data_IF_071045455810
#
_entry.id   IF_071045455810
#
_cell.length_a   1.000
_cell.length_b   1.000
_cell.length_c   1.000
_cell.angle_alpha   90.00
_cell.angle_beta   90.00
_cell.angle_gamma   90.00
#
_symmetry.space_group_name_H-M   'P 1'
#
loop_
_entity.id
_entity.type
_entity.pdbx_description
1 polymer ?
#
# COMPACT_ATOMS: atom_id res chain seq x y z
N UNK A 1 -17.78 -10.98 24.79
CA UNK A 1 -17.54 -11.91 23.51
C UNK A 1 -16.56 -11.45 22.68
N UNK A 2 -15.17 -12.04 22.92
CA UNK A 2 -14.48 -11.73 22.29
C UNK A 2 -14.34 -12.84 20.76
N UNK A 3 -14.64 -12.35 19.97
CA UNK A 3 -14.55 -12.84 18.85
C UNK A 3 -13.29 -12.97 18.24
N UNK A 4 -12.41 -14.26 18.79
CA UNK A 4 -11.40 -14.35 18.32
C UNK A 4 -11.17 -14.47 16.78
N UNK A 5 -10.52 -13.45 16.50
CA UNK A 5 -10.46 -13.14 14.96
C UNK A 5 -10.09 -14.72 14.27
N UNK A 6 -11.06 -14.81 13.04
CA UNK A 6 -10.50 -16.18 12.75
C UNK A 6 -9.52 -15.65 11.31
N UNK A 7 -8.36 -15.88 11.63
CA UNK A 7 -7.17 -15.50 10.97
C UNK A 7 -7.04 -16.11 9.13
N UNK A 8 -7.78 -17.18 9.28
CA UNK A 8 -8.08 -17.40 7.78
C UNK A 8 -8.64 -16.20 7.19
N UNK A 9 -9.47 -15.40 7.38
CA UNK A 9 -10.37 -14.29 7.15
C UNK A 9 -9.31 -13.63 6.69
N UNK A 10 -8.26 -13.25 7.32
CA UNK A 10 -7.34 -11.98 6.84
C UNK A 10 -6.41 -12.86 6.13
N UNK A 11 -5.96 -13.97 5.45
CA UNK A 11 -5.10 -13.99 4.50
C UNK A 11 -5.44 -13.75 3.11
N UNK A 12 -3.86 -13.22 2.61
CA UNK A 12 -3.81 -13.07 1.18
C UNK A 12 -4.22 -10.78 1.26
N UNK A 13 -4.39 -10.17 2.64
CA UNK A 13 -4.40 -8.96 2.82
C UNK A 13 -2.56 -8.05 2.23
N UNK A 14 -2.75 -7.76 1.32
CA UNK A 14 -1.38 -6.21 1.36
C UNK A 14 -1.28 -5.12 1.45
N UNK A 15 -0.75 -4.91 2.03
CA UNK A 15 -0.67 -3.12 2.61
C UNK A 15 0.37 -2.74 1.86
N UNK A 16 -0.48 -1.61 0.87
CA UNK A 16 0.31 -1.28 -0.03
C UNK A 16 0.32 0.51 0.50
N UNK A 17 1.45 1.61 -0.37
CA UNK A 17 1.61 2.59 -0.01
C UNK A 17 2.82 3.29 -1.43
N UNK A 18 2.53 4.57 -2.13
CA UNK A 18 2.77 4.70 -3.18
C UNK A 18 3.21 6.11 -3.19
N UNK A 19 4.60 6.29 -3.92
CA UNK A 19 5.03 7.93 -3.55
C UNK A 19 5.05 7.99 -4.97
N UNK A 20 4.67 9.60 -5.72
CA UNK A 20 4.79 9.71 -7.07
C UNK A 20 4.60 11.48 -6.61
N UNK A 21 5.45 11.65 -8.11
CA UNK A 21 5.55 13.45 -8.30
C UNK A 21 3.98 14.05 -8.79
N UNK A 22 3.27 13.12 -8.68
CA UNK A 22 1.76 14.24 -9.02
C UNK A 22 0.27 13.73 -8.24
N UNK A 23 -0.66 14.20 -8.00
CA UNK A 23 -1.84 14.01 -7.51
C UNK A 23 -2.52 12.52 -8.36
N UNK A 24 -2.12 12.25 -9.64
CA UNK A 24 -3.42 11.19 -10.48
C UNK A 24 -2.32 11.04 -11.52
N UNK A 25 -2.31 10.03 -12.30
CA UNK A 25 -1.96 8.86 -13.32
C UNK A 25 -1.57 10.00 -14.73
N UNK A 26 -2.68 10.56 -14.78
CA UNK A 26 -2.69 12.12 -15.74
C UNK A 26 -1.38 13.36 -15.79
N UNK A 27 -1.35 13.85 -14.55
CA UNK A 27 -0.82 14.88 -13.92
C UNK A 27 0.21 14.13 -12.88
N UNK A 28 1.23 13.11 -13.21
CA UNK A 28 2.06 12.89 -12.63
C UNK A 28 2.28 11.31 -12.88
N UNK A 29 3.45 10.84 -12.50
CA UNK A 29 4.31 9.61 -11.96
C UNK A 29 4.60 9.11 -11.37
N UNK A 30 4.22 7.82 -10.88
CA UNK A 30 4.27 6.95 -9.63
C UNK A 30 6.19 6.62 -9.50
N UNK A 31 6.79 6.64 -8.58
CA UNK A 31 7.75 6.75 -8.38
C UNK A 31 8.59 5.51 -8.02
N UNK A 32 7.82 5.36 -6.82
CA UNK A 32 7.97 4.13 -6.09
C UNK A 32 6.70 3.17 -5.05
N UNK A 33 6.99 2.21 -4.77
CA UNK A 33 5.75 1.77 -3.92
C UNK A 33 6.26 0.52 -3.51
N UNK A 34 5.59 0.50 -1.93
CA UNK A 34 5.89 -0.49 -1.19
C UNK A 34 5.06 -1.68 -0.98
N UNK A 35 5.21 -2.64 -0.70
CA UNK A 35 3.80 -3.86 -0.64
C UNK A 35 4.61 -4.47 0.47
N UNK A 36 3.19 -5.02 1.31
CA UNK A 36 3.56 -5.84 2.72
C UNK A 36 2.53 -7.02 3.15
N UNK A 37 2.51 -8.58 2.83
CA UNK A 37 1.48 -9.49 3.16
C UNK A 37 1.57 -9.45 4.68
N UNK A 38 0.51 -9.39 4.63
CA UNK A 38 0.09 -10.18 5.89
C UNK A 38 -0.32 -11.33 6.24
N UNK A 39 -0.04 -12.23 7.26
CA UNK A 39 0.73 -12.02 8.64
C UNK A 39 2.07 -11.97 8.18
N UNK A 40 2.96 -12.66 7.31
CA UNK A 40 4.24 -13.03 7.16
C UNK A 40 5.05 -11.80 7.26
N UNK A 41 4.77 -10.39 6.83
CA UNK A 41 5.42 -9.37 6.77
C UNK A 41 6.49 -9.46 5.48
N UNK A 42 6.26 -9.98 4.53
CA UNK A 42 7.07 -10.07 3.04
C UNK A 42 6.80 -8.69 2.42
N UNK A 43 7.84 -8.21 1.85
CA UNK A 43 8.11 -6.95 1.73
C UNK A 43 8.56 -6.74 0.01
N UNK A 44 7.96 -6.08 -0.80
CA UNK A 44 7.98 -5.80 -2.61
C UNK A 44 8.11 -4.32 -2.51
N UNK A 45 9.01 -3.88 -2.73
CA UNK A 45 9.70 -2.72 -3.07
C UNK A 45 10.01 -2.58 -4.47
N UNK A 46 8.96 -2.05 -5.11
CA UNK A 46 8.83 -1.47 -6.66
C UNK A 46 8.96 0.28 -7.08
N UNK A 47 10.44 -0.10 -7.80
CA UNK A 47 10.82 1.05 -7.76
C UNK A 47 10.66 1.42 -9.30
N UNK A 48 10.60 3.24 -9.55
CA UNK A 48 10.23 2.77 -11.36
C UNK A 48 11.52 4.09 -11.11
N UNK A 49 11.79 5.12 -10.29
CA UNK A 49 12.96 5.86 -10.62
C UNK A 49 13.98 5.90 -9.46
N UNK A 50 15.02 5.34 -9.73
CA UNK A 50 16.00 5.60 -8.91
C UNK A 50 17.04 6.82 -8.16
N UNK A 51 15.75 7.57 -8.18
CA UNK A 51 16.11 8.88 -6.96
C UNK A 51 14.51 9.24 -6.69
N UNK A 52 14.62 9.72 -5.67
CA UNK A 52 13.28 10.43 -5.25
C UNK A 52 13.11 11.44 -6.05
N UNK A 53 12.11 11.91 -6.64
CA UNK A 53 11.76 13.67 -6.33
C UNK A 53 11.91 14.44 -4.77
N UNK A 54 12.48 15.30 -5.03
CA UNK A 54 12.48 16.48 -3.96
C UNK A 54 10.77 16.87 -3.70
N UNK A 55 10.56 16.52 -2.50
CA UNK A 55 9.39 16.96 -1.86
C UNK A 55 9.19 18.58 -1.59
N UNK A 56 10.16 19.46 -2.05
CA UNK A 56 10.13 20.68 -2.63
C UNK A 56 9.86 20.96 -4.40
N UNK A 57 9.12 21.90 -4.54
CA UNK A 57 8.90 21.66 -5.63
C UNK A 57 10.08 23.18 -6.89
N UNK A 58 10.20 23.59 -5.90
CA UNK A 58 11.95 24.51 -6.69
C UNK A 58 12.84 24.10 -6.83
N UNK A 59 12.96 22.42 -6.37
CA UNK A 59 14.10 21.67 -6.82
C UNK A 59 13.81 20.68 -7.89
N UNK A 60 14.36 21.64 -8.67
CA UNK A 60 14.16 20.46 -10.60
C UNK A 60 14.20 18.79 -10.11
N UNK A 61 12.75 18.30 -10.13
CA UNK A 61 12.45 17.28 -9.53
C UNK A 61 13.29 16.34 -10.55
N UNK A 62 15.03 15.83 -10.47
CA UNK A 62 15.67 15.34 -11.13
C UNK A 62 15.17 13.83 -10.79
N UNK A 63 13.72 12.91 -11.30
CA UNK A 63 13.70 11.66 -10.90
C UNK A 63 15.28 10.71 -11.50
N UNK A 64 15.82 10.05 -10.93
CA UNK A 64 17.10 9.23 -11.11
C UNK A 64 16.36 8.39 -12.35
N UNK A 65 17.75 7.68 -12.62
CA UNK A 65 17.25 6.52 -13.73
C UNK A 65 15.65 5.69 -13.88
N UNK A 66 15.06 5.65 -14.97
CA UNK A 66 13.71 5.25 -15.04
C UNK A 66 13.78 3.79 -15.05
N UNK A 67 13.57 3.50 -14.54
CA UNK A 67 13.02 1.56 -14.56
C UNK A 67 12.25 0.93 -15.61
N UNK A 68 12.18 0.12 -16.20
CA UNK A 68 11.36 -0.15 -17.33
C UNK A 68 10.13 -0.43 -16.65
N UNK A 69 8.35 -0.14 -16.52
CA UNK A 69 7.50 -0.23 -15.61
C UNK A 69 6.78 -2.02 -15.80
N UNK A 70 6.88 -2.60 -17.33
CA UNK A 70 6.79 -3.99 -17.39
C UNK A 70 7.72 -4.90 -16.55
N UNK A 71 9.13 -4.82 -16.60
CA UNK A 71 9.88 -5.55 -15.69
C UNK A 71 9.37 -5.65 -14.09
N UNK A 72 9.07 -4.13 -13.88
CA UNK A 72 8.64 -4.03 -12.04
C UNK A 72 7.47 -4.98 -12.03
N UNK A 73 6.46 -4.46 -12.34
CA UNK A 73 5.17 -4.89 -12.53
C UNK A 73 4.60 -6.45 -12.75
N UNK A 74 5.07 -7.35 -13.41
CA UNK A 74 5.50 -8.49 -13.84
C UNK A 74 6.38 -9.27 -12.60
N UNK A 75 7.12 -8.89 -11.87
CA UNK A 75 8.09 -9.44 -10.88
C UNK A 75 7.02 -9.07 -9.85
N UNK A 76 6.01 -7.90 -9.88
CA UNK A 76 5.38 -7.59 -8.88
C UNK A 76 4.15 -8.79 -8.57
N UNK A 77 3.77 -8.66 -10.18
CA UNK A 77 2.38 -10.12 -9.90
C UNK A 77 3.24 -11.78 -9.65
N UNK A 78 3.79 -11.71 -10.21
CA UNK A 78 4.66 -12.97 -9.70
C UNK A 78 5.05 -13.05 -8.18
N UNK A 79 5.27 -12.60 -7.56
CA UNK A 79 5.62 -11.89 -6.18
C UNK A 79 4.86 -12.25 -5.69
N UNK A 80 3.83 -11.51 -6.05
CA UNK A 80 1.89 -11.75 -5.00
C UNK A 80 1.62 -13.17 -5.80
N UNK A 81 1.72 -13.51 -6.63
CA UNK A 81 1.44 -14.79 -7.05
C UNK A 81 2.38 -16.25 -5.95
N UNK A 82 3.44 -16.19 -6.24
CA UNK A 82 4.60 -17.08 -5.04
C UNK A 82 4.13 -16.83 -3.97
N UNK A 83 3.12 -16.03 -3.12
CA UNK A 83 3.12 -15.57 -1.59
C UNK A 83 2.21 -15.59 -0.67
N UNK A 84 0.53 -15.38 -2.33
CA UNK A 84 -0.52 -15.20 -1.92
C UNK A 84 -1.29 -16.55 -2.31
N UNK A 85 -1.77 -17.54 -1.08
CA UNK A 85 -3.10 -18.38 -1.94
C UNK A 85 -4.47 -17.37 -2.27
N UNK A 86 -5.72 -17.51 -3.36
CA UNK A 86 -6.19 -16.86 -3.82
C UNK A 86 -5.95 -15.34 -4.15
N UNK A 87 -6.71 -14.84 -4.35
CA UNK A 87 -6.98 -13.27 -4.59
C UNK A 87 -6.80 -12.41 -3.80
N UNK A 88 -5.38 -11.71 -3.61
CA UNK A 88 -4.69 -10.77 -3.19
C UNK A 88 -6.05 -9.64 -2.70
N UNK A 89 -5.55 -9.31 -1.38
CA UNK A 89 -6.81 -7.73 -1.15
C UNK A 89 -6.12 -6.42 -0.99
N UNK A 90 -6.17 -5.59 -1.63
CA UNK A 90 -5.25 -4.18 -1.44
C UNK A 90 -5.98 -3.85 -0.46
N UNK A 91 -4.51 -3.22 0.93
CA UNK A 91 -5.33 -2.13 1.89
C UNK A 91 -4.09 -1.26 2.22
N UNK A 92 -4.72 -0.11 2.04
CA UNK A 92 -4.06 1.28 2.27
C UNK A 92 -4.22 2.12 3.29
N UNK A 93 -3.82 3.24 3.80
CA UNK A 93 -3.91 4.16 4.73
C UNK A 93 -5.04 5.14 3.83
N UNK A 94 -4.74 5.52 2.46
CA UNK A 94 -5.44 6.44 1.51
C UNK A 94 -5.27 5.74 0.23
N UNK A 95 -6.50 4.80 0.46
CA UNK A 95 -6.81 3.52 -1.06
C UNK A 95 -6.52 4.47 -2.30
N UNK A 96 -7.59 5.74 -1.91
CA UNK A 96 -8.25 6.62 -3.28
C UNK A 96 -6.62 6.97 -3.83
N UNK A 97 -5.44 7.46 -2.97
CA UNK A 97 -4.40 7.58 -3.90
C UNK A 97 -3.70 6.53 -4.19
N UNK A 98 -3.15 5.53 -3.40
CA UNK A 98 -2.77 4.39 -3.91
C UNK A 98 -2.94 3.48 -4.95
N UNK A 99 -4.13 3.20 -4.87
CA UNK A 99 -4.89 2.59 -5.77
C UNK A 99 -4.88 3.05 -7.03
N UNK A 100 -5.36 4.02 -7.47
CA UNK A 100 -5.15 4.33 -8.70
C UNK A 100 -3.73 4.74 -9.48
N UNK A 101 -2.76 4.43 -8.75
CA UNK A 101 -1.78 3.92 -9.48
C UNK A 101 -1.22 2.88 -9.68
N UNK A 102 -1.47 1.74 -8.58
CA UNK A 102 -1.32 0.45 -8.85
C UNK A 102 -2.40 -0.16 -9.90
N UNK A 103 -4.01 0.24 -10.29
CA UNK A 103 -4.45 -0.24 -10.83
C UNK A 103 -4.19 0.52 -11.96
N UNK A 104 -3.69 2.04 -12.58
CA UNK A 104 -3.09 2.09 -13.64
C UNK A 104 -2.25 1.32 -14.21
N UNK A 105 -0.95 1.35 -13.41
CA UNK A 105 0.27 0.89 -13.80
C UNK A 105 -0.19 -0.71 -14.45
N UNK A 106 -0.51 -1.10 -13.19
CA UNK A 106 -1.00 -2.68 -13.44
C UNK A 106 -1.66 -3.54 -15.38
N UNK A 107 -2.95 -2.47 -15.58
CA UNK A 107 -3.39 -2.45 -16.51
C UNK A 107 -2.79 -1.65 -17.98
N UNK A 108 -1.83 -1.29 -17.78
CA UNK A 108 -0.67 -0.24 -18.75
C UNK A 108 0.66 -1.18 -18.88
N UNK A 109 0.48 -1.90 -18.33
CA UNK A 109 1.69 -2.92 -18.47
C UNK A 109 1.41 -4.36 -18.58
N UNK A 110 0.83 -4.83 -17.84
CA UNK A 110 0.40 -6.29 -17.60
C UNK A 110 -1.09 -6.35 -18.68
N UNK A 111 -1.90 -5.65 -18.10
CA UNK A 111 -3.14 -5.48 -18.92
C UNK A 111 -4.49 -5.93 -17.93
N UNK A 112 -3.66 -6.86 -16.69
CA UNK A 112 -4.81 -6.48 -15.59
C UNK A 112 -4.53 -6.35 -14.37
N UNK A 113 -5.01 -6.27 -13.71
CA UNK A 113 -4.72 -5.96 -12.13
C UNK A 113 -5.51 -7.22 -11.03
N UNK A 114 -4.16 -8.07 -10.44
CA UNK A 114 -4.62 -8.48 -9.69
C UNK A 114 -5.39 -8.40 -8.64
N UNK A 115 -5.79 -7.74 -8.12
CA UNK A 115 -5.83 -6.98 -6.82
C UNK A 115 -8.01 -7.22 -7.22
N UNK A 116 -7.94 -6.82 -8.61
CA UNK A 116 -9.45 -6.85 -8.73
C UNK A 116 -9.79 -4.47 -8.92
N UNK A 117 -10.77 -4.51 -8.68
CA UNK A 117 -11.30 -2.91 -8.47
C UNK A 117 -11.71 -2.48 -7.58
N UNK A 118 -11.21 -3.21 -6.13
CA UNK A 118 -11.69 -2.57 -4.56
C UNK A 118 -10.49 -2.55 -3.87
N UNK A 119 -9.94 -1.74 -3.14
CA UNK A 119 -9.14 -1.74 -1.87
C UNK A 119 -9.54 -1.28 -0.87
N UNK A 120 -9.30 -1.79 0.46
CA UNK A 120 -9.44 -1.78 1.82
C UNK A 120 -9.14 -0.80 2.34
N UNK A 121 -9.89 0.38 3.30
CA UNK A 121 -8.92 1.56 3.60
C UNK A 121 -8.69 0.69 5.81
N UNK A 122 -7.94 1.03 6.11
CA UNK A 122 -7.73 0.99 7.65
C UNK A 122 -8.25 1.90 8.19
N UNK A 123 -8.23 2.97 7.79
CA UNK A 123 -9.42 4.69 8.83
C UNK A 123 -10.42 4.06 9.07
N UNK A 124 -11.19 3.28 7.94
CA UNK A 124 -12.59 3.26 7.96
C UNK A 124 -12.96 1.54 8.88
N UNK A 125 -11.87 0.82 8.66
CA UNK A 125 -12.07 0.09 9.76
C UNK A 125 -12.03 0.18 11.41
N UNK A 126 -11.12 1.03 11.41
CA UNK A 126 -11.00 1.41 12.40
C UNK A 126 -11.91 2.30 13.25
N UNK A 127 -12.45 3.54 12.44
CA UNK A 127 -13.48 4.26 12.52
C UNK A 127 -14.79 3.42 12.78
N UNK A 128 -15.04 2.07 12.14
CA UNK A 128 -16.28 1.46 12.52
C UNK A 128 -15.87 0.91 13.65
N UNK A 129 -14.72 0.56 14.25
CA UNK A 129 -14.53 0.01 15.77
C UNK A 129 -14.75 0.73 16.86
N UNK A 130 -14.97 1.59 16.18
CA UNK A 130 -15.35 3.34 17.76
C UNK A 130 -16.07 3.64 17.38
N UNK A 131 -17.15 3.46 16.39
CA UNK A 131 -18.15 3.95 16.16
C UNK A 131 -17.96 5.32 16.20
N UNK A 132 -17.23 5.91 15.40
CA UNK A 132 -16.84 7.22 15.03
C UNK A 132 -16.11 7.42 14.05
N UNK A 133 -16.79 7.56 12.47
CA UNK A 133 -16.67 8.05 11.40
C UNK A 133 -15.76 9.12 10.91
N UNK A 134 -15.97 10.08 11.95
CA UNK A 134 -14.97 11.16 11.69
C UNK A 134 -13.09 10.67 12.18
N UNK A 135 -13.18 9.60 13.09
CA UNK A 135 -11.97 9.38 13.80
C UNK A 135 -10.85 8.79 12.29
N UNK A 136 -10.57 9.18 11.44
CA UNK A 136 -9.53 8.48 10.57
C UNK A 136 -7.91 8.74 10.86
N UNK A 137 -7.57 9.68 11.80
CA UNK A 137 -6.18 9.23 11.73
C UNK A 137 -5.35 8.80 13.24
N UNK A 138 -7.02 8.65 14.37
CA UNK A 138 -6.12 8.03 15.98
C UNK A 138 -5.45 7.13 15.36
N UNK A 139 -5.59 6.14 14.81
CA UNK A 139 -4.81 4.44 14.61
C UNK A 139 -3.49 4.62 14.26
N UNK A 140 -3.33 6.05 13.35
CA UNK A 140 -1.75 5.89 12.91
C UNK A 140 -0.39 5.98 14.29
N UNK A 141 -1.15 6.55 15.63
CA UNK A 141 -0.55 5.92 16.83
C UNK A 141 -0.01 5.00 16.93
N UNK A 142 -0.65 4.06 16.20
CA UNK A 142 -0.38 1.88 16.47
C UNK A 142 1.00 1.65 15.65
N UNK A 143 0.96 2.51 14.30
CA UNK A 143 2.08 2.66 13.66
C UNK A 143 3.51 2.01 15.09
N UNK A 144 4.45 0.95 14.59
CA UNK A 144 5.33 0.52 14.97
C UNK A 144 6.42 1.40 13.89
N UNK A 145 6.78 1.05 13.46
CA UNK A 145 7.62 1.89 11.89
C UNK A 145 7.17 3.07 11.86
N UNK A 146 8.31 3.42 11.82
CA UNK A 146 7.45 5.77 12.26
C UNK A 146 7.48 5.58 10.55
N UNK A 147 6.70 6.29 9.64
CA UNK A 147 6.40 6.94 8.83
C UNK A 147 7.85 7.93 8.07
N UNK A 148 8.42 7.41 7.12
CA UNK A 148 9.68 8.47 6.55
C UNK A 148 9.49 8.29 4.97
N UNK A 149 8.64 8.00 4.33
CA UNK A 149 8.45 8.25 3.05
C UNK A 149 9.26 7.41 2.28
N UNK A 150 9.56 6.11 2.73
CA UNK A 150 9.75 4.75 2.64
C UNK A 150 8.86 4.02 2.45
N UNK A 151 8.16 3.54 1.32
CA UNK A 151 6.71 3.01 0.87
C UNK A 151 6.88 1.53 1.89
N UNK A 152 7.98 1.16 1.42
CA UNK A 152 7.75 -0.54 2.54
C UNK A 152 7.64 -0.27 3.84
N UNK A 153 8.72 0.88 4.18
CA UNK A 153 8.33 1.41 6.16
C UNK A 153 6.78 1.77 5.92
N UNK A 154 6.75 2.62 5.32
CA UNK A 154 5.25 3.08 5.51
C UNK A 154 4.02 2.05 5.13
N UNK A 155 4.26 1.08 4.38
CA UNK A 155 2.96 -0.02 4.44
C UNK A 155 3.33 -1.23 5.41
N UNK A 156 5.04 -1.32 5.84
CA UNK A 156 4.76 -2.21 7.67
C UNK A 156 4.47 -1.68 8.38
N UNK A 157 4.63 -0.24 9.04
CA UNK A 157 3.96 0.43 9.78
C UNK A 157 2.23 0.59 9.74
N UNK A 158 1.96 0.75 8.46
CA UNK A 158 0.15 0.21 8.27
C UNK A 158 0.34 -0.96 8.58
N UNK A 159 0.48 -2.11 8.41
CA UNK A 159 0.57 -3.26 8.96
C UNK A 159 0.23 -3.29 10.55
N UNK A 160 1.93 -3.11 10.58
CA UNK A 160 1.97 -3.17 12.57
C UNK A 160 0.68 -2.38 13.21
N UNK A 161 0.14 -1.64 12.74
CA UNK A 161 -0.89 -1.09 13.46
C UNK A 161 -2.50 -1.93 13.44
N UNK A 162 -2.43 -2.29 12.03
CA UNK A 162 -3.19 -3.25 12.02
C UNK A 162 -3.56 -4.62 12.78
N UNK A 163 -2.45 -4.76 12.76
CA UNK A 163 -2.27 -6.11 13.87
C UNK A 163 -2.12 -5.67 15.45
N UNK A 164 -2.14 -4.49 15.60
CA UNK A 164 -2.85 -4.06 17.11
C UNK A 164 -3.96 -3.79 17.20
N UNK A 165 -5.05 -3.37 16.00
CA UNK A 165 -6.33 -3.22 15.81
C UNK A 165 -7.13 -4.22 16.23
N UNK A 166 -6.84 -5.09 15.31
CA UNK A 166 -7.35 -6.62 15.45
C UNK A 166 -7.36 -7.62 16.70
N UNK A 167 -6.14 -7.07 17.53
CA UNK A 167 -6.04 -6.93 18.94
C UNK A 167 -6.45 -6.31 20.04
N UNK A 168 -7.49 -5.23 19.29
CA UNK A 168 -8.40 -4.84 19.83
C UNK A 168 -7.48 -3.39 20.73
N UNK A 169 -6.73 -2.96 20.41
CA UNK A 169 -5.89 -1.79 20.45
C UNK A 169 -6.80 -0.77 19.57
N UNK A 170 -7.25 0.41 20.27
CA UNK A 170 -8.46 1.78 19.82
C UNK A 170 -7.72 2.92 20.35
#
# INVERSE_FOLDING_TARGET
>A
MDKVVNDDNLKGLVFVDCESNGPCPDMGELTEFGAVIYPSRLSFHGILYGLRPSVNPDLNNKLGDKRDPVDVFVKFEKWLLENIEGRPIFVSDNPAFDWQWINYMFHHTIGRNPFGYSARRISDFYAGLVGNFRSTQKWKRLRVTKHDHNPVNDALGNLEAFERIIKGER
#
